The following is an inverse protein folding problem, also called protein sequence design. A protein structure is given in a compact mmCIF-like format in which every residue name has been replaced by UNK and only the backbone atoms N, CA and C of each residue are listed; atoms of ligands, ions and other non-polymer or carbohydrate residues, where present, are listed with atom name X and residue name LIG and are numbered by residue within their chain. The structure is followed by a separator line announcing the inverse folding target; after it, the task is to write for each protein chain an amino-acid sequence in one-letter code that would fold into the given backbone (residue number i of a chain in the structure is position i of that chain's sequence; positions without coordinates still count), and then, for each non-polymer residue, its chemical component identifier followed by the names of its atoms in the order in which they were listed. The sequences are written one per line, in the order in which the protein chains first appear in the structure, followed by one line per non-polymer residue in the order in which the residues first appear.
data_IF_884407432062
#
_entry.id   IF_884407432062
#
_cell.length_a   1.000
_cell.length_b   1.000
_cell.length_c   1.000
_cell.angle_alpha   90.00
_cell.angle_beta   90.00
_cell.angle_gamma   90.00
#
_symmetry.space_group_name_H-M   'P 1'
#
loop_
_entity.id
_entity.type
_entity.pdbx_description
1 polymer ?
#
# COMPACT_ATOMS: atom_id res chain seq x y z
N UNK A 1 -5.45 2.86 -2.01
CA UNK A 1 -6.30 3.84 -1.24
C UNK A 1 -8.04 3.09 -0.89
N UNK A 2 -9.19 2.68 -2.20
CA UNK A 2 -10.40 2.05 -1.70
C UNK A 2 -10.52 0.88 -0.69
N UNK A 3 -9.59 0.08 -0.60
CA UNK A 3 -9.71 -0.65 0.75
C UNK A 3 -9.35 -0.21 2.65
N UNK A 4 -8.82 0.95 2.23
CA UNK A 4 -8.61 2.01 3.37
C UNK A 4 -9.92 2.79 3.49
N UNK A 5 -10.68 3.34 2.45
CA UNK A 5 -12.13 3.89 2.33
C UNK A 5 -13.08 3.00 3.05
N UNK A 6 -13.43 1.41 2.83
CA UNK A 6 -14.09 0.76 3.16
C UNK A 6 -14.18 1.22 4.81
N UNK A 7 -13.33 1.96 5.24
CA UNK A 7 -13.59 2.09 6.81
C UNK A 7 -13.56 3.40 7.21
N UNK A 8 -14.30 4.49 7.64
CA UNK A 8 -14.09 5.73 7.86
C UNK A 8 -13.49 5.95 9.25
N UNK A 9 -13.22 7.16 9.21
CA UNK A 9 -12.04 7.55 9.79
C UNK A 9 -10.73 6.94 10.35
N UNK A 10 -9.72 6.52 9.00
CA UNK A 10 -8.72 5.33 9.22
C UNK A 10 -7.68 6.87 8.92
N UNK A 11 -7.10 6.78 10.12
CA UNK A 11 -6.56 7.94 10.46
C UNK A 11 -5.02 7.92 9.30
N UNK A 12 -4.72 6.81 8.98
CA UNK A 12 -4.13 6.65 7.69
C UNK A 12 -3.94 7.46 6.13
N UNK A 13 -5.43 7.37 6.27
CA UNK A 13 -5.55 7.96 4.72
C UNK A 13 -5.51 9.51 4.85
N UNK A 14 -5.33 10.28 5.97
CA UNK A 14 -4.60 11.85 5.64
C UNK A 14 -3.21 12.23 5.07
N UNK A 15 -3.72 13.70 4.76
CA UNK A 15 -2.53 13.70 3.66
C UNK A 15 -0.98 13.41 4.79
N UNK A 16 -0.03 13.17 4.13
CA UNK A 16 0.92 12.87 5.37
C UNK A 16 1.78 14.34 5.55
N UNK A 17 1.79 14.14 6.72
CA UNK A 17 2.43 15.36 7.16
C UNK A 17 3.28 15.24 8.43
N UNK A 18 4.86 15.42 8.04
CA UNK A 18 5.71 15.22 9.35
C UNK A 18 5.58 16.34 10.63
N UNK A 19 5.41 16.00 11.72
CA UNK A 19 4.92 17.16 12.55
C UNK A 19 6.61 17.26 13.69
N UNK A 20 7.62 16.74 13.33
CA UNK A 20 9.04 16.45 14.36
C UNK A 20 8.13 16.04 15.49
N UNK A 21 10.13 15.52 15.96
CA UNK A 21 10.15 14.81 17.71
C UNK A 21 9.27 13.37 17.10
N UNK A 22 9.53 12.43 16.07
CA UNK A 22 8.82 10.96 15.56
C UNK A 22 7.47 11.01 15.34
N UNK A 23 6.53 12.13 15.17
CA UNK A 23 5.16 12.26 15.25
C UNK A 23 5.17 12.84 13.59
N UNK A 24 4.10 11.83 13.10
CA UNK A 24 3.30 12.09 11.79
C UNK A 24 2.08 12.45 11.56
N UNK A 25 1.43 12.33 10.63
CA UNK A 25 -0.34 12.89 10.03
C UNK A 25 -0.08 11.59 9.02
N UNK A 26 -1.42 10.87 8.43
CA UNK A 26 -1.18 10.56 7.59
C UNK A 26 -0.06 9.39 6.77
N UNK A 27 -0.73 8.98 6.05
CA UNK A 27 0.10 8.12 5.18
C UNK A 27 0.74 8.39 3.39
N UNK A 28 -0.46 9.70 3.15
CA UNK A 28 -0.58 9.73 1.54
C UNK A 28 0.17 10.94 1.47
N UNK A 29 0.44 11.16 0.23
CA UNK A 29 0.98 12.56 -0.57
C UNK A 29 -0.20 12.34 -1.77
N UNK A 30 -1.20 13.58 -1.60
CA UNK A 30 -1.85 13.39 -2.87
C UNK A 30 -2.30 15.33 -3.16
N UNK A 31 -3.05 15.72 -4.01
CA UNK A 31 -3.18 16.93 -4.31
C UNK A 31 -1.94 17.60 -4.69
N UNK A 32 -1.88 18.99 -4.26
CA UNK A 32 -0.74 19.92 -4.79
C UNK A 32 0.17 19.70 -3.14
N UNK A 33 1.41 19.27 -3.35
CA UNK A 33 2.68 19.62 -2.93
C UNK A 33 3.47 20.77 -2.54
N UNK A 34 2.87 21.35 -1.31
CA UNK A 34 3.22 22.75 -1.29
C UNK A 34 4.61 22.71 -0.26
N UNK A 35 5.64 23.77 -0.13
CA UNK A 35 7.05 23.24 0.29
C UNK A 35 7.18 25.51 0.52
N UNK A 36 8.15 25.22 1.38
CA UNK A 36 9.30 26.81 1.92
C UNK A 36 10.49 26.79 1.60
N UNK A 37 10.74 27.94 0.87
CA UNK A 37 11.96 27.66 0.66
C UNK A 37 12.79 29.17 0.75
N UNK A 38 12.97 29.36 1.59
CA UNK A 38 13.90 30.88 1.64
C UNK A 38 12.52 31.72 2.07
N UNK A 39 11.96 31.38 3.01
CA UNK A 39 10.55 32.05 3.06
C UNK A 39 9.60 32.22 2.33
N UNK A 40 9.65 31.65 1.17
CA UNK A 40 8.71 32.03 -0.15
C UNK A 40 8.23 30.45 -0.06
N UNK A 41 6.57 30.44 -0.10
CA UNK A 41 5.98 29.48 -0.40
C UNK A 41 6.18 28.66 -2.15
N UNK A 42 6.20 27.82 -2.14
CA UNK A 42 5.80 27.05 -3.56
C UNK A 42 5.55 25.62 -3.79
N UNK A 43 4.77 25.50 -4.86
CA UNK A 43 4.78 23.99 -5.15
C UNK A 43 5.74 23.66 -5.60
N UNK A 44 5.45 22.08 -4.99
CA UNK A 44 6.86 21.16 -6.05
C UNK A 44 6.53 20.71 -7.10
N UNK A 45 7.50 20.53 -7.94
CA UNK A 45 7.37 20.50 -9.55
C UNK A 45 7.82 19.15 -9.94
N UNK A 46 7.16 18.45 -11.12
CA UNK A 46 7.77 17.26 -11.71
C UNK A 46 9.18 17.59 -11.93
N UNK A 47 9.73 16.42 -11.69
CA UNK A 47 11.37 16.26 -12.05
C UNK A 47 11.42 16.33 -13.42
N UNK A 48 10.74 15.63 -14.42
CA UNK A 48 10.72 15.73 -15.81
C UNK A 48 10.09 17.20 -16.63
N UNK A 49 9.16 17.88 -16.08
CA UNK A 49 8.86 18.92 -17.08
C UNK A 49 8.66 20.23 -15.84
N UNK A 50 8.65 21.17 -16.32
CA UNK A 50 8.36 22.38 -15.92
C UNK A 50 6.84 22.95 -14.86
N UNK A 51 5.83 21.58 -14.91
CA UNK A 51 4.56 21.81 -14.18
C UNK A 51 4.81 22.09 -12.51
N UNK A 52 3.66 22.08 -12.05
CA UNK A 52 3.61 22.32 -10.66
C UNK A 52 2.49 20.43 -10.52
N UNK A 53 3.00 20.07 -9.30
CA UNK A 53 2.59 18.13 -9.18
C UNK A 53 1.36 18.52 -8.49
N UNK A 54 0.26 17.83 -9.10
CA UNK A 54 -1.26 17.46 -8.42
C UNK A 54 -1.58 16.41 -8.45
N UNK A 55 -1.44 15.34 -7.78
CA UNK A 55 -1.44 13.69 -7.40
C UNK A 55 -2.84 13.89 -7.40
N UNK A 56 -3.23 12.64 -7.66
CA UNK A 56 -4.91 12.20 -7.89
C UNK A 56 -4.79 10.89 -7.83
N UNK A 57 -5.91 10.74 -7.63
CA UNK A 57 -6.80 8.88 -7.24
C UNK A 57 -6.56 8.69 -8.99
N UNK A 58 -5.77 8.84 -9.74
CA UNK A 58 -6.22 8.20 -10.73
C UNK A 58 -5.03 7.76 -11.66
N UNK A 59 -4.55 7.51 -12.60
CA UNK A 59 -3.50 7.11 -13.68
C UNK A 59 -3.86 7.82 -15.08
N UNK A 60 -2.70 8.29 -15.48
CA UNK A 60 -2.88 9.34 -16.72
C UNK A 60 -2.07 10.38 -17.40
N UNK A 61 -1.69 10.86 -18.40
CA UNK A 61 -1.19 11.89 -18.55
C UNK A 61 -1.70 13.18 -18.09
N UNK A 62 -1.78 13.88 -17.02
CA UNK A 62 -1.98 14.83 -16.41
C UNK A 62 -1.23 15.85 -16.74
N UNK A 63 0.58 16.11 -16.42
CA UNK A 63 1.09 17.36 -16.85
C UNK A 63 0.49 18.91 -16.29
N UNK A 64 0.40 19.39 -16.84
CA UNK A 64 -0.17 20.64 -16.50
C UNK A 64 -1.77 21.05 -16.74
N UNK A 65 -2.57 19.84 -16.39
CA UNK A 65 -4.04 19.97 -16.21
C UNK A 65 -4.49 20.46 -15.04
N UNK A 66 -5.65 21.32 -15.24
CA UNK A 66 -5.59 22.16 -13.81
C UNK A 66 -6.06 21.75 -12.89
N UNK A 67 -6.36 21.56 -11.50
CA UNK A 67 -6.41 20.44 -10.40
C UNK A 67 -8.20 20.06 -10.19
N UNK A 68 -9.20 20.92 -10.75
CA UNK A 68 -10.23 21.16 -11.35
C UNK A 68 -10.71 20.37 -12.30
N UNK A 69 -10.08 20.02 -13.33
CA UNK A 69 -9.83 19.64 -14.33
C UNK A 69 -9.76 17.96 -14.20
N UNK A 70 -10.45 16.74 -14.98
CA UNK A 70 -10.14 15.45 -15.07
C UNK A 70 -9.90 14.73 -16.44
N UNK A 71 -9.23 13.67 -16.99
CA UNK A 71 -8.80 13.49 -18.34
C UNK A 71 -10.16 12.88 -18.50
N UNK A 72 -10.33 13.15 -20.33
CA UNK A 72 -11.50 12.35 -20.80
C UNK A 72 -10.98 10.76 -21.75
N UNK A 73 -9.84 10.93 -21.70
CA UNK A 73 -8.94 9.49 -22.41
C UNK A 73 -9.45 8.51 -20.74
N UNK A 74 -10.14 7.14 -21.51
CA UNK A 74 -10.23 5.87 -20.66
C UNK A 74 -9.16 5.08 -20.79
N UNK A 75 -7.72 5.51 -21.26
CA UNK A 75 -6.72 4.78 -21.22
C UNK A 75 -5.68 5.14 -20.10
N UNK A 76 -5.94 4.02 -18.95
CA UNK A 76 -5.38 3.67 -17.99
C UNK A 76 -4.43 2.85 -17.75
N UNK A 77 -3.10 2.35 -17.79
CA UNK A 77 -2.22 1.48 -17.41
C UNK A 77 -0.88 2.15 -17.10
N UNK A 78 0.08 0.85 -16.37
CA UNK A 78 1.31 1.18 -15.94
C UNK A 78 2.24 2.15 -17.17
N UNK A 79 2.06 2.21 -18.63
CA UNK A 79 2.48 3.00 -19.77
C UNK A 79 1.74 4.65 -19.78
N UNK A 80 0.92 5.13 -19.10
CA UNK A 80 0.07 6.01 -19.52
C UNK A 80 0.04 6.77 -18.11
N UNK A 81 0.66 6.36 -17.23
CA UNK A 81 0.97 7.66 -16.25
C UNK A 81 2.05 8.26 -16.51
N UNK A 82 1.72 9.38 -15.40
CA UNK A 82 2.37 10.70 -14.90
C UNK A 82 2.98 10.88 -13.78
N UNK A 83 3.67 12.01 -13.03
CA UNK A 83 3.98 12.12 -12.16
C UNK A 83 2.68 12.65 -10.92
N UNK A 84 1.77 12.93 -11.37
CA UNK A 84 0.06 13.07 -11.02
C UNK A 84 -0.42 12.25 -10.63
N UNK A 85 0.05 10.68 -11.03
CA UNK A 85 -0.71 9.66 -10.92
C UNK A 85 -0.67 8.34 -9.94
N UNK A 86 -1.80 8.61 -9.50
CA UNK A 86 -2.13 7.36 -7.52
C UNK A 86 -1.45 8.43 -6.63
N UNK A 87 -2.15 8.23 -5.62
CA UNK A 87 -1.28 8.62 -4.47
C UNK A 87 0.26 7.96 -3.73
N UNK A 88 0.65 8.43 -3.59
CA UNK A 88 1.98 8.05 -3.10
C UNK A 88 2.19 8.18 -1.70
N UNK A 89 2.52 6.53 -1.48
CA UNK A 89 2.49 5.87 0.45
C UNK A 89 4.15 6.80 0.60
N UNK A 90 3.60 7.05 1.90
CA UNK A 90 4.76 7.63 2.91
C UNK A 90 5.00 7.10 3.60
N UNK A 91 4.99 5.28 4.22
CA UNK A 91 5.06 4.79 5.41
C UNK A 91 5.74 4.82 6.38
N UNK A 92 7.25 5.03 5.73
CA UNK A 92 8.65 5.63 6.87
C UNK A 92 8.59 6.58 6.65
N UNK A 93 8.69 7.63 7.69
CA UNK A 93 8.29 9.18 7.73
C UNK A 93 9.83 9.57 6.89
N UNK A 94 9.49 10.71 6.04
CA UNK A 94 10.10 11.50 5.53
C UNK A 94 10.39 12.45 6.41
N UNK A 95 11.63 12.76 6.53
CA UNK A 95 12.37 14.14 7.84
C UNK A 95 13.09 15.17 7.52
N UNK A 96 12.61 16.43 7.95
CA UNK A 96 13.25 17.46 7.60
C UNK A 96 14.82 17.30 7.79
N UNK A 97 15.70 18.29 6.87
CA UNK A 97 16.98 18.62 6.85
C UNK A 97 17.40 18.83 8.65
N UNK A 98 16.81 19.40 9.09
CA UNK A 98 16.87 19.78 10.44
C UNK A 98 16.43 19.14 11.72
N UNK A 99 15.53 17.69 11.08
CA UNK A 99 15.16 16.94 12.18
C UNK A 99 16.73 16.08 12.25
N UNK A 100 16.57 16.08 14.18
CA UNK A 100 17.94 15.46 14.76
C UNK A 100 18.32 13.62 13.91
N UNK A 101 16.58 13.41 14.21
CA UNK A 101 16.45 11.66 13.29
C UNK A 101 16.75 11.85 11.51
N UNK A 102 16.95 12.37 11.07
CA UNK A 102 16.90 12.88 9.34
C UNK A 102 17.87 11.53 9.27
N UNK A 103 17.67 10.64 8.29
CA UNK A 103 18.76 9.03 8.28
C UNK A 103 18.67 7.98 8.97
N UNK A 104 18.00 8.28 10.32
CA UNK A 104 18.03 6.91 11.18
C UNK A 104 16.49 6.20 10.74
N UNK A 105 15.98 6.41 10.20
CA UNK A 105 14.68 5.10 9.88
C UNK A 105 14.98 4.41 10.09
N UNK A 106 15.12 3.00 10.67
CA UNK A 106 15.06 1.73 10.85
C UNK A 106 13.76 1.12 9.96
N UNK A 107 14.15 0.03 9.19
CA UNK A 107 12.99 -0.53 8.37
C UNK A 107 12.45 -1.80 9.48
N UNK A 108 11.78 -1.86 9.81
CA UNK A 108 10.65 -2.89 10.92
C UNK A 108 10.88 -4.01 9.85
N UNK A 109 11.64 -4.88 9.61
CA UNK A 109 11.75 -6.36 8.63
C UNK A 109 10.12 -7.42 9.27
N UNK A 110 10.35 -7.42 10.99
CA UNK A 110 9.34 -7.78 11.52
C UNK A 110 8.96 -7.28 12.60
N UNK A 111 7.59 -7.12 12.85
CA UNK A 111 7.16 -6.55 13.83
C UNK A 111 5.90 -7.10 14.30
N UNK A 112 5.18 -7.04 15.79
CA UNK A 112 4.47 -7.67 16.36
C UNK A 112 2.82 -7.83 15.90
N UNK A 113 2.01 -7.31 14.98
CA UNK A 113 1.20 -6.93 14.19
C UNK A 113 1.19 -8.37 13.07
N UNK A 114 2.72 -8.93 12.35
CA UNK A 114 2.85 -10.11 11.64
C UNK A 114 2.53 -11.18 12.43
N UNK A 115 2.77 -10.93 13.68
CA UNK A 115 2.48 -12.47 14.24
C UNK A 115 0.82 -12.42 15.14
N UNK A 116 0.67 -11.71 14.92
CA UNK A 116 -0.66 -11.45 15.50
C UNK A 116 -1.74 -11.59 14.67
N UNK A 117 -1.38 -11.38 13.37
CA UNK A 117 -2.02 -11.69 12.25
C UNK A 117 -1.94 -13.14 11.14
N UNK A 118 -0.79 -13.17 11.40
CA UNK A 118 -0.70 -14.68 11.08
C UNK A 118 -1.36 -15.82 12.26
N UNK A 119 -1.35 -15.75 13.53
CA UNK A 119 -2.35 -16.25 14.01
C UNK A 119 -3.75 -15.83 13.51
N UNK A 120 -4.28 -14.86 13.55
CA UNK A 120 -5.23 -14.64 13.41
C UNK A 120 -5.88 -15.38 12.04
N UNK A 121 -4.91 -15.43 11.12
CA UNK A 121 -4.94 -16.16 9.79
C UNK A 121 -5.12 -17.52 9.86
N UNK A 122 -4.75 -18.17 11.09
CA UNK A 122 -4.54 -19.36 11.24
C UNK A 122 -5.83 -19.79 11.95
N UNK A 123 -6.22 -19.13 12.70
CA UNK A 123 -7.72 -18.94 13.90
C UNK A 123 -8.71 -18.81 12.88
N UNK A 124 -8.76 -17.93 11.59
CA UNK A 124 -9.89 -17.75 10.68
C UNK A 124 -10.07 -18.94 9.83
N UNK A 125 -9.00 -19.25 9.50
CA UNK A 125 -8.57 -21.02 8.30
C UNK A 125 -9.48 -22.33 9.03
N UNK A 126 -9.71 -22.25 10.49
CA UNK A 126 -10.17 -22.91 11.65
C UNK A 126 -11.39 -22.71 11.74
N UNK A 127 -12.00 -21.68 10.75
CA UNK A 127 -13.54 -21.32 11.40
C UNK A 127 -13.19 -20.53 12.75
N UNK A 128 -12.41 -19.76 13.10
CA UNK A 128 -12.72 -19.18 14.74
C UNK A 128 -12.34 -17.45 14.02
N UNK A 129 -13.36 -16.98 13.48
CA UNK A 129 -13.97 -15.86 13.21
C UNK A 129 -13.75 -14.66 14.07
N UNK A 130 -14.11 -15.05 15.19
CA UNK A 130 -14.08 -14.40 16.69
C UNK A 130 -12.93 -14.22 17.11
N UNK A 131 -11.91 -15.21 17.13
CA UNK A 131 -10.96 -15.55 17.53
C UNK A 131 -9.61 -14.48 16.67
N UNK A 132 -10.34 -14.86 15.81
CA UNK A 132 -9.15 -13.84 14.78
C UNK A 132 -9.20 -12.32 14.53
N UNK A 133 -10.89 -12.20 14.88
CA UNK A 133 -11.17 -10.64 14.61
C UNK A 133 -10.64 -9.82 15.86
N UNK A 134 -10.80 -10.76 17.15
CA UNK A 134 -10.09 -9.89 18.43
C UNK A 134 -8.67 -9.73 18.58
N UNK A 135 -8.18 -10.26 17.66
CA UNK A 135 -6.17 -10.41 17.38
C UNK A 135 -6.17 -9.33 16.60
N UNK A 136 -7.01 -9.06 15.33
CA UNK A 136 -6.90 -8.03 14.33
C UNK A 136 -7.63 -6.71 15.21
N UNK A 137 -8.32 -6.43 15.90
CA UNK A 137 -8.93 -5.37 16.79
C UNK A 137 -7.89 -4.87 17.90
N UNK A 138 -6.56 -5.75 18.13
CA UNK A 138 -5.84 -5.22 19.15
C UNK A 138 -5.05 -4.34 18.46
N UNK A 139 -4.82 -4.26 16.94
CA UNK A 139 -3.93 -3.23 15.61
C UNK A 139 -5.00 -2.40 15.33
N UNK A 140 -6.33 -2.66 15.05
CA UNK A 140 -6.71 -1.34 14.24
C UNK A 140 -7.36 -0.86 15.28
N UNK A 141 -7.41 -0.64 16.66
CA UNK A 141 -7.60 0.33 17.50
C UNK A 141 -6.69 1.65 17.32
N UNK A 142 -5.24 0.92 16.87
CA UNK A 142 -4.55 2.09 16.68
C UNK A 142 -4.72 3.61 15.69
N UNK A 143 -5.32 2.86 14.82
CA UNK A 143 -5.71 3.97 13.40
C UNK A 143 -7.20 4.27 13.41
N UNK A 144 -7.94 4.22 14.27
CA UNK A 144 -9.31 5.10 14.40
C UNK A 144 -9.43 5.25 15.48
N UNK A 145 -10.23 6.85 15.65
CA UNK A 145 -10.91 7.50 16.59
C UNK A 145 -11.64 6.54 17.46
N UNK A 146 -11.87 6.74 19.21
CA UNK A 146 -12.54 6.14 19.86
C UNK A 146 -13.92 6.16 19.55
N UNK A 147 -14.83 7.23 18.56
CA UNK A 147 -16.24 7.14 18.31
C UNK A 147 -16.22 6.25 17.08
N UNK A 148 -15.86 5.93 16.24
CA UNK A 148 -15.69 5.27 14.91
C UNK A 148 -15.88 3.44 15.46
N UNK A 149 -14.67 3.52 16.70
CA UNK A 149 -14.18 1.59 16.98
C UNK A 149 -15.79 0.68 16.82
N UNK A 150 -16.99 0.82 16.82
CA UNK A 150 -17.55 0.01 17.11
C UNK A 150 -18.10 -0.03 15.06
N UNK A 151 -17.80 0.73 14.43
CA UNK A 151 -18.07 0.62 12.93
C UNK A 151 -17.26 0.20 12.00
N UNK A 152 -15.92 -0.05 12.89
CA UNK A 152 -14.51 -0.59 12.12
C UNK A 152 -13.97 -1.43 12.70
N UNK A 153 -14.37 -1.81 13.84
CA UNK A 153 -13.96 -3.52 14.68
C UNK A 153 -14.66 -4.77 14.59
N UNK A 154 -13.61 -5.94 13.77
CA UNK A 154 -13.89 -7.20 13.55
C UNK A 154 -15.48 -7.28 14.99
N UNK A 155 -16.37 -8.02 14.46
CA UNK A 155 -17.43 -8.83 15.34
C UNK A 155 -16.43 -9.29 16.25
N UNK A 156 -17.09 -9.94 18.08
CA UNK A 156 -18.25 -9.48 18.61
C UNK A 156 -17.81 -8.12 18.69
N UNK A 157 -16.35 -7.41 19.09
CA UNK A 157 -16.32 -5.60 19.51
C UNK A 157 -16.91 -4.65 18.83
N UNK A 158 -16.79 -4.65 17.31
CA UNK A 158 -17.93 -4.49 16.67
C UNK A 158 -18.82 -4.93 15.30
N UNK A 159 -18.82 -4.23 14.45
CA UNK A 159 -19.78 -4.41 13.50
C UNK A 159 -19.42 -4.99 12.14
N UNK A 160 -18.11 -5.48 12.02
CA UNK A 160 -17.55 -5.78 10.47
C UNK A 160 -17.18 -7.24 10.52
N UNK A 161 -17.52 -8.07 9.88
CA UNK A 161 -17.86 -9.65 9.25
C UNK A 161 -16.46 -9.47 9.20
N UNK A 162 -15.70 -10.61 9.85
CA UNK A 162 -14.32 -10.93 9.35
C UNK A 162 -14.28 -12.57 8.47
N UNK A 163 -14.45 -12.70 7.15
CA UNK A 163 -14.26 -13.47 6.21
C UNK A 163 -12.56 -13.66 5.53
N UNK A 164 -12.56 -14.53 4.56
CA UNK A 164 -11.03 -15.10 4.27
C UNK A 164 -10.54 -13.51 3.10
N UNK A 165 -11.83 -13.28 2.58
CA UNK A 165 -11.56 -12.26 1.61
C UNK A 165 -11.07 -10.53 2.31
N UNK A 166 -11.87 -10.64 3.41
CA UNK A 166 -11.74 -9.19 4.07
C UNK A 166 -10.05 -9.50 4.98
N UNK A 167 -9.50 -10.80 5.39
CA UNK A 167 -8.32 -10.85 5.80
C UNK A 167 -7.36 -10.90 5.13
N UNK A 168 -7.79 -11.02 3.78
CA UNK A 168 -6.07 -10.50 2.67
C UNK A 168 -6.49 -8.65 2.65
N UNK A 169 -7.22 -8.26 2.32
CA UNK A 169 -7.51 -6.83 2.22
C UNK A 169 -6.69 -6.41 3.67
N UNK A 170 -7.28 -6.92 4.71
CA UNK A 170 -6.63 -6.11 6.24
C UNK A 170 -4.87 -6.50 6.23
N UNK A 171 -4.85 -7.65 5.61
CA UNK A 171 -2.83 -7.67 5.34
C UNK A 171 -2.54 -6.60 4.31
N UNK A 172 -3.08 -6.31 3.58
CA UNK A 172 -3.03 -5.06 2.40
C UNK A 172 -3.23 -4.07 3.04
N UNK A 173 -3.43 -3.78 3.87
CA UNK A 173 -4.29 -1.75 4.95
C UNK A 173 -2.52 -1.82 5.63
N UNK A 174 -2.68 -3.17 6.39
CA UNK A 174 -1.43 -3.14 7.75
C UNK A 174 -0.36 -3.04 7.16
N UNK A 175 -0.02 -3.61 6.20
CA UNK A 175 1.66 -4.03 5.48
C UNK A 175 1.44 -3.36 3.72
N UNK A 176 0.69 -2.79 3.64
CA UNK A 176 0.98 -1.54 2.77
C UNK A 176 2.45 -1.02 2.68
N UNK A 177 3.24 -1.15 1.84
CA UNK A 177 4.43 -0.65 1.10
C UNK A 177 5.89 -1.13 2.05
N UNK A 178 5.48 -2.75 2.73
CA UNK A 178 6.06 -3.73 3.51
C UNK A 178 6.69 -5.25 2.71
N UNK A 179 7.30 -4.95 1.38
CA UNK A 179 7.45 -6.17 0.68
C UNK A 179 6.70 -7.61 0.99
N UNK A 180 5.81 -7.76 1.26
CA UNK A 180 4.79 -9.10 1.64
C UNK A 180 3.96 -9.43 0.56
N UNK A 181 3.68 -8.33 0.02
CA UNK A 181 1.90 -8.49 -0.67
C UNK A 181 2.19 -9.47 -1.45
N UNK A 182 2.95 -9.97 -1.85
CA UNK A 182 3.44 -11.02 -2.90
C UNK A 182 3.02 -12.31 -2.57
N UNK A 183 3.48 -12.18 -1.18
CA UNK A 183 3.57 -13.67 -0.69
C UNK A 183 2.14 -13.92 -0.19
N UNK A 184 1.52 -13.38 0.57
CA UNK A 184 0.22 -13.31 0.92
C UNK A 184 -0.73 -13.42 -0.40
N UNK A 185 -0.72 -12.70 -1.24
CA UNK A 185 -1.37 -13.04 -2.52
C UNK A 185 -1.32 -14.53 -3.29
N UNK A 186 0.21 -14.91 -3.09
CA UNK A 186 0.16 -16.30 -3.93
C UNK A 186 -0.29 -17.35 -2.31
N UNK A 187 -0.31 -17.48 -1.28
CA UNK A 187 -1.10 -17.83 -0.34
C UNK A 187 -2.56 -18.01 -0.06
N UNK A 188 -2.88 -17.10 -0.53
CA UNK A 188 -4.37 -16.81 -1.08
C UNK A 188 -5.07 -17.43 -2.45
N UNK A 189 -3.84 -18.05 -2.93
CA UNK A 189 -4.62 -18.48 -4.16
C UNK A 189 -4.79 -17.03 -5.58
N UNK A 190 -4.77 -15.83 -4.96
CA UNK A 190 -4.94 -14.56 -5.57
C UNK A 190 -3.97 -14.27 -6.51
N UNK A 191 -2.27 -14.52 -6.78
CA UNK A 191 -1.22 -13.65 -7.11
C UNK A 191 -1.28 -13.57 -9.01
N UNK A 192 -2.20 -15.15 -9.34
CA UNK A 192 -2.53 -15.10 -10.51
C UNK A 192 -3.20 -14.97 -11.10
N UNK A 193 -4.44 -15.54 -10.23
CA UNK A 193 -5.91 -15.78 -10.80
C UNK A 193 -6.50 -14.03 -10.13
N UNK A 194 -6.08 -13.02 -9.40
CA UNK A 194 -6.65 -11.92 -9.41
C UNK A 194 -6.45 -10.72 -10.15
N UNK A 195 -7.49 -10.17 -10.52
CA UNK A 195 -7.36 -8.71 -11.32
C UNK A 195 -7.12 -7.72 -10.56
N UNK A 196 -6.56 -6.39 -10.76
CA UNK A 196 -6.65 -5.43 -10.32
C UNK A 196 -6.68 -4.35 -11.41
N UNK A 197 -5.79 -2.47 -11.56
CA UNK A 197 -6.49 -2.05 -12.30
C UNK A 197 -5.74 -2.43 -14.02
N UNK A 198 -4.87 -2.85 -13.41
CA UNK A 198 -3.98 -2.39 -14.81
C UNK A 198 -3.30 -4.51 -14.91
N UNK A 199 -4.07 -5.04 -14.67
CA UNK A 199 -3.76 -6.91 -14.63
C UNK A 199 -5.13 -7.57 -14.92
N UNK A 200 -4.80 -8.43 -15.78
CA UNK A 200 -5.49 -9.28 -16.33
C UNK A 200 -5.03 -10.66 -15.46
N UNK A 201 -5.94 -11.73 -14.99
CA UNK A 201 -5.37 -12.98 -14.72
C UNK A 201 -4.40 -13.24 -15.32
N UNK A 202 -3.50 -14.28 -14.38
CA UNK A 202 -2.12 -15.19 -15.70
C UNK A 202 -2.75 -16.20 -16.63
N UNK A 203 -2.24 -15.96 -17.80
CA UNK A 203 -2.58 -17.51 -18.23
C UNK A 203 -2.54 -18.72 -17.40
N UNK A 204 -0.89 -18.67 -16.48
CA UNK A 204 -0.86 -20.17 -15.59
C UNK A 204 -0.29 -19.48 -14.26
N UNK A 205 0.36 -20.63 -13.72
CA UNK A 205 1.02 -20.17 -12.26
C UNK A 205 2.34 -20.31 -12.13
N UNK A 206 3.10 -20.30 -13.32
CA UNK A 206 4.48 -20.03 -12.96
C UNK A 206 5.42 -19.10 -12.41
N UNK A 207 4.40 -17.99 -12.39
CA UNK A 207 4.90 -16.47 -12.25
C UNK A 207 4.78 -16.53 -10.13
N UNK A 208 4.17 -17.51 -9.75
CA UNK A 208 4.29 -17.73 -8.28
C UNK A 208 6.18 -17.92 -8.16
N UNK A 209 6.82 -18.52 -8.90
CA UNK A 209 8.35 -18.59 -8.51
C UNK A 209 8.85 -17.79 -9.70
N UNK A 210 9.72 -17.54 -9.13
CA UNK A 210 10.81 -16.39 -10.34
C UNK A 210 11.51 -16.68 -11.13
N UNK A 211 11.74 -17.21 -12.42
CA UNK A 211 12.83 -17.26 -13.24
C UNK A 211 14.34 -17.41 -12.57
N UNK A 212 14.92 -18.54 -12.90
CA UNK A 212 16.55 -18.51 -12.61
C UNK A 212 16.72 -16.96 -13.48
N UNK A 213 17.71 -16.34 -13.21
CA UNK A 213 17.98 -15.58 -14.42
C UNK A 213 18.75 -16.20 -15.42
N UNK A 214 19.17 -15.48 -16.52
CA UNK A 214 19.77 -16.13 -18.16
C UNK A 214 21.12 -16.25 -17.96
N UNK A 215 21.84 -15.65 -17.36
CA UNK A 215 23.27 -15.60 -17.10
C UNK A 215 23.67 -16.62 -15.96
N UNK A 216 22.72 -17.04 -14.86
CA UNK A 216 22.90 -18.34 -14.37
C UNK A 216 23.03 -19.62 -15.51
N UNK A 217 21.66 -19.78 -15.84
CA UNK A 217 21.39 -20.86 -16.60
C UNK A 217 22.69 -21.39 -17.59
N UNK A 218 22.70 -20.20 -18.25
CA UNK A 218 23.76 -19.99 -19.40
C UNK A 218 25.51 -20.28 -18.95
N UNK A 219 25.59 -20.00 -17.79
CA UNK A 219 27.45 -20.25 -16.90
C UNK A 219 27.24 -21.94 -16.28
N UNK A 220 25.56 -22.18 -15.76
CA UNK A 220 25.79 -23.79 -15.01
C UNK A 220 24.98 -24.63 -15.52
N UNK A 221 25.84 -25.37 -16.44
CA UNK A 221 24.46 -26.04 -16.85
C UNK A 221 23.89 -27.18 -16.39
N UNK A 222 24.08 -27.43 -14.85
CA UNK A 222 23.60 -28.62 -13.92
C UNK A 222 22.44 -27.50 -13.29
N UNK A 223 21.86 -25.91 -13.42
CA UNK A 223 21.26 -25.52 -13.12
C UNK A 223 19.86 -25.84 -13.67
N UNK A 224 19.00 -25.80 -13.51
CA UNK A 224 17.43 -25.96 -14.14
C UNK A 224 16.37 -24.98 -14.00
N UNK A 225 15.82 -24.59 -15.13
CA UNK A 225 15.00 -23.61 -15.36
C UNK A 225 14.02 -23.56 -14.29
N UNK A 226 13.09 -22.57 -13.40
CA UNK A 226 12.13 -23.51 -12.75
C UNK A 226 11.04 -23.33 -14.08
N UNK A 227 10.00 -24.28 -13.55
CA UNK A 227 8.47 -24.86 -14.45
C UNK A 227 7.79 -23.58 -14.63
N UNK A 228 7.48 -23.72 -16.45
CA UNK A 228 6.95 -22.59 -17.26
C UNK A 228 7.57 -21.31 -17.86
N UNK A 229 9.19 -21.64 -17.48
CA UNK A 229 10.24 -20.51 -18.57
C UNK A 229 10.80 -21.21 -19.15
N UNK A 230 10.67 -20.28 -20.65
CA UNK A 230 11.75 -20.41 -21.61
C UNK A 230 13.23 -20.43 -21.41
#
# INVERSE_FOLDING_TARGET
VQKFRKYPGDVRLAKYKNLGGGKREGMFLFGNLEYTQNGIKRKLKAPEMPYDLCIRDAVGQFHYTKEDKWLTSANSDMTTGDYNSGWYTVKYPMYSDTDPGAGEGDFAEIRLPEIIYALAECKLRRGDATGAGKLLNSVRRRYYPQAMLRHVLYAPEGNVDLDMDEMLDEWGREFLAEGRRRIDLIRFGKFCTGKWWDKNPDADDHAKIYPVPRVQITTNPALKQNPGYN
#
